data_IF_502740501204
#
_entry.id   IF_502740501204
#
_cell.length_a   1.000
_cell.length_b   1.000
_cell.length_c   1.000
_cell.angle_alpha   90.00
_cell.angle_beta   90.00
_cell.angle_gamma   90.00
#
_symmetry.space_group_name_H-M   'P 1'
#
loop_
_entity.id
_entity.type
_entity.pdbx_description
1 polymer ?
2 water ?
#
# COMPACT_ATOMS: atom_id res chain seq x y z
N UNK A 38 -8.12 29.65 6.19
CA UNK A 38 -6.99 28.88 6.72
C UNK A 38 -7.29 28.20 8.05
N UNK A 39 -6.24 27.85 8.76
CA UNK A 39 -6.36 27.33 10.11
C UNK A 39 -5.32 28.02 10.99
N UNK A 40 -5.47 27.82 12.29
CA UNK A 40 -4.65 28.52 13.29
C UNK A 40 -3.28 27.86 13.41
N UNK A 41 -2.23 28.62 13.10
CA UNK A 41 -0.87 28.12 13.20
C UNK A 41 -0.36 28.23 14.63
N UNK A 42 0.32 27.17 15.08
CA UNK A 42 0.99 27.21 16.37
C UNK A 42 2.44 27.64 16.25
N UNK A 43 2.99 28.09 17.37
CA UNK A 43 4.36 28.60 17.38
C UNK A 43 5.37 27.44 17.38
N UNK A 44 6.41 27.59 16.57
CA UNK A 44 7.41 26.54 16.37
C UNK A 44 8.50 26.67 17.43
N UNK A 45 8.58 25.70 18.32
CA UNK A 45 9.67 25.61 19.29
C UNK A 45 10.67 24.57 18.84
N UNK A 46 11.96 24.89 18.99
CA UNK A 46 13.01 23.98 18.56
C UNK A 46 13.30 22.95 19.64
N UNK A 47 13.19 21.68 19.28
CA UNK A 47 13.59 20.58 20.16
C UNK A 47 14.86 19.89 19.71
N UNK A 48 15.28 20.09 18.46
CA UNK A 48 16.42 19.43 17.84
C UNK A 48 16.26 17.92 17.76
N UNK A 49 15.06 17.40 18.04
CA UNK A 49 14.80 15.97 17.90
C UNK A 49 14.47 15.66 16.44
N UNK A 50 15.22 14.71 15.86
CA UNK A 50 15.00 14.36 14.48
C UNK A 50 13.62 13.76 14.24
N UNK A 51 12.98 13.24 15.30
CA UNK A 51 11.63 12.70 15.15
C UNK A 51 10.60 13.79 14.95
N UNK A 52 10.87 15.00 15.42
CA UNK A 52 9.90 16.09 15.39
C UNK A 52 9.97 16.81 14.05
N UNK A 53 8.83 16.98 13.41
CA UNK A 53 8.72 17.72 12.15
C UNK A 53 7.52 18.65 12.25
N UNK A 54 7.76 19.94 12.43
CA UNK A 54 6.69 20.91 12.56
C UNK A 54 6.30 21.46 11.18
N UNK A 55 5.03 21.81 11.05
CA UNK A 55 4.51 22.44 9.83
C UNK A 55 4.44 23.93 10.06
N UNK A 56 5.06 24.70 9.17
CA UNK A 56 4.95 26.16 9.16
C UNK A 56 4.03 26.54 8.01
N UNK A 57 2.75 26.73 8.34
CA UNK A 57 1.76 27.10 7.35
C UNK A 57 0.61 26.11 7.30
N UNK A 58 0.09 25.91 6.10
CA UNK A 58 -1.11 25.10 5.88
C UNK A 58 -0.74 23.65 5.55
N UNK A 59 -1.69 22.76 5.82
CA UNK A 59 -1.53 21.36 5.44
C UNK A 59 -1.51 20.40 6.60
N UNK A 60 -1.76 19.12 6.30
CA UNK A 60 -1.72 18.06 7.29
C UNK A 60 -0.95 16.87 6.72
N UNK A 61 -0.25 16.16 7.59
CA UNK A 61 0.32 14.88 7.21
C UNK A 61 -0.79 13.87 6.96
N UNK A 62 -0.65 13.08 5.91
CA UNK A 62 -1.62 12.05 5.57
C UNK A 62 -1.14 10.71 6.12
N UNK A 63 -2.03 10.01 6.84
CA UNK A 63 -1.71 8.73 7.43
C UNK A 63 -2.82 7.75 7.13
N UNK A 65 -5.23 4.83 8.72
CA UNK A 65 -5.78 4.34 9.97
C UNK A 65 -5.70 2.81 10.02
N UNK A 66 -5.80 2.22 11.22
CA UNK A 66 -5.72 0.75 11.32
C UNK A 66 -6.77 0.01 10.51
N UNK A 67 -7.79 0.68 10.01
CA UNK A 67 -8.82 0.04 9.20
C UNK A 67 -8.68 0.34 7.71
N UNK A 68 -7.58 0.95 7.29
CA UNK A 68 -7.29 1.19 5.89
C UNK A 68 -7.66 2.56 5.38
N UNK A 69 -8.50 3.30 6.11
CA UNK A 69 -8.93 4.62 5.65
C UNK A 69 -7.87 5.67 5.97
N UNK A 70 -8.08 6.86 5.42
CA UNK A 70 -7.10 7.94 5.51
C UNK A 70 -7.50 8.95 6.58
N UNK A 71 -6.49 9.46 7.29
CA UNK A 71 -6.67 10.49 8.30
C UNK A 71 -5.57 11.54 8.14
N UNK A 72 -5.68 12.62 8.91
CA UNK A 72 -4.79 13.76 8.76
C UNK A 72 -4.46 14.34 10.11
N UNK A 73 -3.25 14.89 10.23
CA UNK A 73 -2.76 15.40 11.50
C UNK A 73 -1.64 16.40 11.27
N UNK A 74 -1.50 17.33 12.22
CA UNK A 74 -0.35 18.21 12.28
C UNK A 74 0.75 17.67 13.18
N UNK A 75 0.48 16.59 13.93
CA UNK A 75 1.42 16.02 14.88
C UNK A 75 2.56 15.34 14.13
N UNK A 76 3.56 16.14 13.78
CA UNK A 76 4.73 15.62 13.11
C UNK A 76 5.74 15.06 14.10
N UNK A 77 5.42 13.91 14.69
CA UNK A 77 6.32 13.19 15.58
C UNK A 77 6.50 11.80 14.94
N UNK A 78 7.57 11.66 14.17
CA UNK A 78 7.69 10.52 13.27
C UNK A 78 8.47 9.38 13.91
N UNK A 79 8.31 8.20 13.32
CA UNK A 79 8.85 6.98 13.87
C UNK A 79 8.99 5.96 12.75
N UNK A 80 9.61 4.83 13.08
CA UNK A 80 9.77 3.71 12.17
C UNK A 80 9.12 2.50 12.82
N UNK A 81 8.13 1.91 12.13
CA UNK A 81 7.41 0.78 12.71
C UNK A 81 8.25 -0.48 12.55
N UNK A 82 7.68 -1.63 12.93
CA UNK A 82 8.44 -2.88 12.98
C UNK A 82 8.88 -3.37 11.61
N UNK A 83 8.36 -2.80 10.52
CA UNK A 83 8.73 -3.21 9.17
C UNK A 83 9.43 -2.08 8.40
N UNK A 84 10.00 -1.11 9.10
CA UNK A 84 10.70 -0.03 8.43
C UNK A 84 9.81 1.05 7.84
N UNK A 85 8.50 0.99 8.06
CA UNK A 85 7.59 2.00 7.54
C UNK A 85 7.63 3.26 8.39
N UNK A 86 7.60 4.41 7.73
CA UNK A 86 7.53 5.67 8.46
C UNK A 86 6.12 5.89 9.00
N UNK A 87 6.02 6.11 10.31
CA UNK A 87 4.75 6.30 10.98
C UNK A 87 4.84 7.54 11.87
N UNK A 88 3.69 7.96 12.40
CA UNK A 88 3.61 9.10 13.29
C UNK A 88 3.77 8.66 14.74
N UNK A 89 3.56 9.59 15.67
CA UNK A 89 3.66 9.26 17.09
C UNK A 89 2.57 8.29 17.52
N UNK A 90 1.39 8.39 16.92
CA UNK A 90 0.32 7.45 17.24
C UNK A 90 0.52 6.08 16.64
N UNK A 91 1.55 5.88 15.82
CA UNK A 91 1.76 4.59 15.20
C UNK A 91 1.10 4.39 13.85
N UNK A 92 0.72 5.46 13.17
CA UNK A 92 -0.04 5.37 11.93
C UNK A 92 0.86 5.59 10.72
N UNK A 93 0.79 4.67 9.76
CA UNK A 93 1.64 4.73 8.58
C UNK A 93 1.34 5.97 7.75
N UNK A 94 2.39 6.71 7.39
CA UNK A 94 2.24 7.83 6.48
C UNK A 94 1.82 7.32 5.11
N UNK A 95 0.99 8.11 4.42
CA UNK A 95 0.44 7.75 3.12
C UNK A 95 0.87 8.78 2.09
N UNK A 96 1.54 8.38 0.99
CA UNK A 96 1.92 7.02 0.63
C UNK A 96 3.03 6.45 1.50
N UNK A 97 3.19 5.13 1.45
CA UNK A 97 4.14 4.46 2.34
C UNK A 97 5.56 4.88 2.03
N UNK A 98 6.35 5.06 3.09
CA UNK A 98 7.78 5.34 2.99
C UNK A 98 8.52 4.29 3.78
N UNK A 99 9.44 3.60 3.13
CA UNK A 99 10.24 2.56 3.76
C UNK A 99 11.63 3.10 4.11
N UNK A 100 12.01 2.95 5.37
CA UNK A 100 13.33 3.35 5.84
C UNK A 100 14.21 2.10 5.83
N UNK A 101 15.34 2.11 5.12
CA UNK A 101 16.23 0.94 5.14
C UNK A 101 16.67 0.61 6.56
N UNK A 102 16.81 -0.69 6.83
CA UNK A 102 17.16 -1.14 8.16
C UNK A 102 18.53 -0.64 8.61
N UNK A 103 19.43 -0.35 7.68
CA UNK A 103 20.77 0.13 8.01
C UNK A 103 20.85 1.66 8.04
N UNK A 104 19.72 2.35 8.03
CA UNK A 104 19.74 3.80 8.04
C UNK A 104 20.25 4.31 9.37
N UNK A 105 21.22 5.23 9.32
CA UNK A 105 21.74 5.84 10.55
C UNK A 105 20.86 6.96 11.04
N UNK A 106 20.38 7.81 10.13
CA UNK A 106 19.54 8.93 10.48
C UNK A 106 18.53 9.17 9.37
N UNK A 107 17.47 9.90 9.69
CA UNK A 107 16.45 10.28 8.73
C UNK A 107 16.38 11.81 8.69
N UNK A 108 16.49 12.36 7.50
CA UNK A 108 16.34 13.80 7.29
C UNK A 108 15.07 14.07 6.49
N UNK A 109 14.31 15.06 6.92
CA UNK A 109 13.10 15.48 6.23
C UNK A 109 13.27 16.96 5.91
N UNK A 110 13.44 17.27 4.62
CA UNK A 110 13.68 18.63 4.21
C UNK A 110 12.44 19.49 4.25
N UNK A 111 12.64 20.77 3.96
CA UNK A 111 11.53 21.72 3.97
C UNK A 111 10.52 21.40 2.87
N UNK A 112 10.99 20.80 1.79
CA UNK A 112 10.12 20.41 0.68
C UNK A 112 9.53 19.02 0.85
N UNK A 113 9.84 18.32 1.94
CA UNK A 113 9.27 17.01 2.19
C UNK A 113 10.08 15.85 1.68
N UNK A 114 11.28 16.09 1.14
CA UNK A 114 12.13 14.99 0.69
C UNK A 114 12.65 14.23 1.90
N UNK A 115 12.44 12.91 1.89
CA UNK A 115 12.89 12.04 2.96
C UNK A 115 14.12 11.30 2.49
N UNK A 116 15.24 11.49 3.19
CA UNK A 116 16.49 10.83 2.87
C UNK A 116 17.09 10.22 4.12
N UNK A 117 18.01 9.28 3.92
CA UNK A 117 18.69 8.60 5.01
C UNK A 117 20.19 8.65 4.77
N UNK A 118 20.94 8.52 5.86
CA UNK A 118 22.39 8.34 5.81
C UNK A 118 22.72 6.89 6.13
N UNK A 119 23.72 6.36 5.44
CA UNK A 119 24.17 4.99 5.66
C UNK A 119 25.67 4.99 5.90
N UNK A 120 26.13 4.03 6.68
CA UNK A 120 27.50 4.03 7.18
C UNK A 120 28.51 4.04 6.05
N UNK A 121 29.45 4.98 6.12
CA UNK A 121 30.52 5.09 5.14
C UNK A 121 30.10 5.63 3.80
N UNK A 122 28.84 5.95 3.58
CA UNK A 122 28.36 6.46 2.31
C UNK A 122 28.21 7.98 2.39
N UNK A 123 28.85 8.68 1.46
CA UNK A 123 28.90 10.13 1.53
C UNK A 123 27.58 10.77 1.12
N UNK A 124 26.93 10.22 0.10
CA UNK A 124 25.71 10.90 -0.35
C UNK A 124 24.50 10.38 0.41
N UNK A 125 23.56 11.25 0.76
CA UNK A 125 22.30 10.79 1.33
C UNK A 125 21.47 10.08 0.28
N UNK A 126 20.72 9.07 0.72
CA UNK A 126 19.87 8.27 -0.15
C UNK A 126 18.43 8.69 0.10
N UNK A 127 17.78 9.22 -0.94
CA UNK A 127 16.37 9.57 -0.83
C UNK A 127 15.52 8.31 -0.81
N UNK A 128 14.56 8.26 0.11
CA UNK A 128 13.72 7.08 0.29
C UNK A 128 12.24 7.36 0.12
N UNK A 129 11.82 8.61 0.01
CA UNK A 129 10.41 8.90 -0.16
C UNK A 129 10.16 10.39 -0.17
N UNK A 130 8.88 10.74 -0.31
CA UNK A 130 8.43 12.12 -0.36
C UNK A 130 7.28 12.30 0.61
N UNK A 131 7.45 13.23 1.56
CA UNK A 131 6.42 13.54 2.54
C UNK A 131 5.54 14.67 1.99
N UNK A 132 4.25 14.38 1.81
CA UNK A 132 3.32 15.34 1.25
C UNK A 132 2.52 16.04 2.36
N UNK A 133 1.93 17.17 2.01
CA UNK A 133 1.04 17.92 2.89
C UNK A 133 -0.31 18.09 2.20
N UNK A 134 -1.38 17.82 2.92
CA UNK A 134 -2.73 17.86 2.39
C UNK A 134 -3.47 19.05 2.95
N UNK A 135 -4.06 19.86 2.06
CA UNK A 135 -4.80 21.05 2.44
C UNK A 135 -6.29 20.83 2.26
N UNK A 136 -7.09 21.56 3.03
CA UNK A 136 -8.54 21.50 2.97
C UNK A 136 -9.10 22.92 2.88
N UNK A 138 -11.85 23.99 4.29
CA UNK A 138 -12.41 24.35 5.59
C UNK A 138 -11.84 23.39 6.63
N UNK A 139 -10.73 23.78 7.25
CA UNK A 139 -10.14 22.94 8.30
C UNK A 139 -11.06 22.82 9.50
N UNK A 140 -11.93 23.79 9.71
CA UNK A 140 -12.90 23.71 10.80
C UNK A 140 -13.85 22.53 10.61
N UNK A 141 -14.15 22.18 9.35
CA UNK A 141 -15.05 21.09 9.05
C UNK A 141 -14.47 19.70 9.25
N UNK A 142 -13.16 19.59 9.48
CA UNK A 142 -12.56 18.30 9.74
C UNK A 142 -13.10 17.72 11.04
N UNK A 143 -13.35 16.41 11.04
CA UNK A 143 -13.89 15.73 12.21
C UNK A 143 -12.74 15.16 13.04
N UNK A 144 -12.66 15.59 14.30
CA UNK A 144 -11.71 14.99 15.22
C UNK A 144 -12.11 13.55 15.51
N UNK A 145 -11.14 12.64 15.36
CA UNK A 145 -11.34 11.24 15.69
C UNK A 145 -10.52 10.84 16.91
N UNK A 146 -9.90 11.79 17.59
CA UNK A 146 -9.05 11.53 18.73
C UNK A 146 -7.57 11.48 18.33
N UNK A 147 -6.72 11.59 19.35
CA UNK A 147 -5.27 11.45 19.19
C UNK A 147 -4.71 12.43 18.18
N UNK A 148 -5.29 13.63 18.13
CA UNK A 148 -4.86 14.71 17.23
C UNK A 148 -5.02 14.35 15.77
N UNK A 149 -5.85 13.35 15.46
CA UNK A 149 -6.13 12.95 14.09
C UNK A 149 -7.48 13.50 13.64
N UNK A 150 -7.59 13.80 12.36
CA UNK A 150 -8.81 14.33 11.77
C UNK A 150 -9.06 13.61 10.45
N UNK A 151 -10.34 13.55 10.06
CA UNK A 151 -10.74 12.90 8.82
C UNK A 151 -11.54 13.89 7.97
N UNK A 152 -11.55 13.62 6.67
CA UNK A 152 -12.29 14.45 5.73
C UNK A 152 -13.80 14.31 5.98
N UNK A 153 -14.51 15.43 5.88
CA UNK A 153 -15.95 15.48 6.00
C UNK A 153 -16.53 16.25 4.83
N UNK A 154 -17.86 16.32 4.78
CA UNK A 154 -18.52 17.18 3.80
C UNK A 154 -18.21 18.64 4.05
N UNK A 155 -18.11 19.03 5.33
CA UNK A 155 -17.84 20.41 5.66
C UNK A 155 -16.39 20.80 5.38
N UNK A 156 -15.46 19.85 5.47
CA UNK A 156 -14.06 20.16 5.27
C UNK A 156 -13.70 20.30 3.79
N UNK A 157 -14.40 19.59 2.91
CA UNK A 157 -14.04 19.53 1.52
C UNK A 157 -13.08 18.38 1.22
N UNK A 158 -12.86 18.15 -0.06
CA UNK A 158 -11.98 17.06 -0.47
C UNK A 158 -10.53 17.42 -0.21
N UNK A 159 -9.68 16.42 0.07
CA UNK A 159 -8.27 16.71 0.32
C UNK A 159 -7.54 17.11 -0.94
N UNK A 160 -6.58 18.01 -0.78
CA UNK A 160 -5.71 18.46 -1.87
C UNK A 160 -4.27 18.14 -1.46
N UNK A 161 -3.73 17.05 -2.03
CA UNK A 161 -2.39 16.58 -1.70
C UNK A 161 -1.38 17.30 -2.58
N UNK A 162 -0.40 17.96 -1.95
CA UNK A 162 0.61 18.72 -2.67
C UNK A 162 1.95 18.60 -1.94
N UNK A 163 2.99 19.04 -2.62
CA UNK A 163 4.35 19.08 -2.07
C UNK A 163 4.46 20.23 -1.05
N UNK A 164 5.12 20.00 0.08
CA UNK A 164 5.30 21.07 1.07
C UNK A 164 6.02 22.28 0.47
N UNK A 165 5.33 23.41 0.49
CA UNK A 165 5.83 24.65 -0.10
C UNK A 165 5.09 25.09 -1.33
N UNK A 166 4.38 24.19 -2.01
CA UNK A 166 3.64 24.52 -3.23
C UNK A 166 2.15 24.53 -2.93
N UNK A 167 1.40 25.28 -3.76
CA UNK A 167 -0.06 25.27 -3.76
C UNK A 167 -0.62 25.58 -2.38
N UNK A 168 0.00 26.54 -1.69
CA UNK A 168 -0.46 26.95 -0.38
C UNK A 168 0.00 26.08 0.77
N UNK A 169 0.54 24.89 0.49
CA UNK A 169 1.00 24.02 1.56
C UNK A 169 2.21 24.63 2.27
N UNK A 170 2.29 24.43 3.58
CA UNK A 170 3.37 24.96 4.37
C UNK A 170 4.67 24.22 4.15
N UNK A 171 5.63 24.52 5.01
CA UNK A 171 6.96 23.93 4.96
C UNK A 171 7.22 23.09 6.20
N UNK A 172 8.09 22.09 6.05
CA UNK A 172 8.41 21.17 7.13
C UNK A 172 9.71 21.58 7.79
N UNK A 173 9.73 21.56 9.12
CA UNK A 173 10.90 21.96 9.90
C UNK A 173 11.23 20.84 10.88
N UNK A 174 12.14 19.97 10.46
CA UNK A 174 12.61 18.89 11.33
C UNK A 174 13.35 19.49 12.53
N UNK A 175 13.19 18.85 13.69
CA UNK A 175 13.72 19.39 14.92
C UNK A 175 12.87 20.45 15.57
N UNK A 176 11.64 20.64 15.11
CA UNK A 176 10.73 21.63 15.65
C UNK A 176 9.38 21.00 15.94
N UNK A 177 8.71 21.53 16.96
CA UNK A 177 7.35 21.12 17.28
C UNK A 177 6.44 22.33 17.17
N UNK A 178 5.19 22.07 16.80
CA UNK A 178 4.16 23.09 16.77
C UNK A 178 3.46 23.11 18.13
N UNK A 179 3.61 24.22 18.85
CA UNK A 179 3.09 24.32 20.20
C UNK A 179 1.59 24.57 20.19
N UNK A 180 0.88 23.91 21.12
CA UNK A 180 -0.57 24.00 21.18
C UNK A 180 -1.07 25.37 21.62
N UNK A 181 -0.18 26.25 22.09
CA UNK A 181 -0.57 27.63 22.39
C UNK A 181 -0.81 28.38 21.09
N UNK A 182 -1.78 27.92 20.31
CA UNK A 182 -2.00 28.41 18.95
C UNK A 182 -2.45 29.86 18.93
N UNK B 30 12.76 -26.54 25.57
CA UNK B 30 11.48 -26.32 24.92
C UNK B 30 11.69 -26.08 23.43
N UNK B 31 10.75 -26.56 22.62
CA UNK B 31 10.85 -26.40 21.18
C UNK B 31 10.34 -25.02 20.77
N UNK B 32 11.07 -24.29 19.93
CA UNK B 32 10.60 -22.96 19.50
C UNK B 32 9.37 -23.06 18.61
N UNK B 33 8.22 -22.63 19.12
CA UNK B 33 6.98 -22.68 18.36
C UNK B 33 6.85 -21.43 17.51
N UNK B 34 6.56 -21.62 16.23
CA UNK B 34 6.41 -20.53 15.28
C UNK B 34 4.94 -20.15 15.12
N UNK B 35 4.71 -18.91 14.70
CA UNK B 35 3.35 -18.39 14.56
C UNK B 35 2.78 -18.82 13.22
N UNK B 36 1.75 -19.66 13.26
CA UNK B 36 1.03 -20.08 12.06
C UNK B 36 -0.37 -19.48 12.10
N UNK B 37 -0.72 -18.75 11.06
CA UNK B 37 -2.09 -18.24 10.92
C UNK B 37 -2.46 -18.22 9.45
N UNK B 38 -3.45 -19.01 9.08
CA UNK B 38 -3.92 -19.07 7.71
C UNK B 38 -4.75 -17.84 7.37
N UNK B 39 -4.88 -17.57 6.08
CA UNK B 39 -5.74 -16.50 5.61
C UNK B 39 -7.19 -16.95 5.63
N UNK B 40 -8.08 -16.04 6.05
CA UNK B 40 -9.50 -16.37 6.16
C UNK B 40 -10.16 -16.28 4.80
N UNK B 41 -10.74 -17.38 4.35
CA UNK B 41 -11.37 -17.42 3.04
C UNK B 41 -12.67 -16.64 3.02
N UNK B 42 -12.78 -15.73 2.06
CA UNK B 42 -14.04 -15.03 1.83
C UNK B 42 -14.91 -15.78 0.84
N UNK B 43 -16.22 -15.58 0.97
CA UNK B 43 -17.15 -16.27 0.09
C UNK B 43 -16.96 -15.84 -1.36
N UNK B 44 -17.15 -16.78 -2.27
CA UNK B 44 -17.03 -16.54 -3.70
C UNK B 44 -18.40 -16.28 -4.29
N UNK B 45 -18.52 -15.21 -5.08
CA UNK B 45 -19.73 -14.90 -5.82
C UNK B 45 -19.40 -14.83 -7.29
N UNK B 46 -20.26 -15.44 -8.12
CA UNK B 46 -20.00 -15.53 -9.55
C UNK B 46 -20.44 -14.25 -10.24
N UNK B 47 -19.49 -13.59 -10.92
CA UNK B 47 -19.80 -12.46 -11.78
C UNK B 47 -19.84 -12.84 -13.25
N UNK B 48 -19.25 -13.98 -13.61
CA UNK B 48 -19.06 -14.42 -14.99
C UNK B 48 -18.23 -13.43 -15.81
N UNK B 49 -17.57 -12.49 -15.14
CA UNK B 49 -16.71 -11.53 -15.83
C UNK B 49 -15.33 -12.14 -16.05
N UNK B 50 -14.86 -12.09 -17.30
CA UNK B 50 -13.54 -12.62 -17.62
C UNK B 50 -12.43 -11.94 -16.83
N UNK B 51 -12.67 -10.72 -16.35
CA UNK B 51 -11.65 -9.95 -15.64
C UNK B 51 -11.51 -10.34 -14.19
N UNK B 52 -12.52 -11.03 -13.64
CA UNK B 52 -12.53 -11.37 -12.23
C UNK B 52 -11.93 -12.75 -12.03
N UNK B 53 -10.98 -12.84 -11.11
CA UNK B 53 -10.41 -14.12 -10.68
C UNK B 53 -10.42 -14.12 -9.17
N UNK B 54 -11.07 -15.11 -8.57
CA UNK B 54 -11.13 -15.27 -7.13
C UNK B 54 -10.23 -16.41 -6.71
N UNK B 55 -9.52 -16.21 -5.60
CA UNK B 55 -8.72 -17.28 -5.00
C UNK B 55 -9.59 -18.05 -4.03
N UNK B 56 -9.65 -19.36 -4.20
CA UNK B 56 -10.31 -20.25 -3.24
C UNK B 56 -9.22 -21.07 -2.57
N UNK B 57 -8.90 -20.73 -1.33
CA UNK B 57 -7.79 -21.34 -0.65
C UNK B 57 -6.77 -20.30 -0.23
N UNK B 58 -5.55 -20.73 0.07
CA UNK B 58 -4.51 -19.84 0.57
C UNK B 58 -3.74 -19.21 -0.59
N UNK B 59 -3.19 -18.02 -0.32
CA UNK B 59 -2.29 -17.40 -1.28
C UNK B 59 -2.68 -16.02 -1.75
N UNK B 60 -1.70 -15.28 -2.29
CA UNK B 60 -1.91 -13.94 -2.81
C UNK B 60 -1.31 -13.84 -4.20
N UNK B 61 -1.95 -13.03 -5.05
CA UNK B 61 -1.31 -12.59 -6.28
C UNK B 61 -0.13 -11.69 -5.94
N UNK B 62 0.96 -11.84 -6.67
CA UNK B 62 2.12 -10.97 -6.51
C UNK B 62 2.09 -9.88 -7.57
N UNK B 63 2.21 -8.64 -7.12
CA UNK B 63 2.24 -7.48 -8.01
C UNK B 63 3.51 -6.71 -7.75
N UNK B 65 5.29 -3.04 -7.38
CA UNK B 65 5.04 -1.63 -7.11
C UNK B 65 5.90 -0.76 -8.02
N UNK B 66 5.51 0.51 -8.22
CA UNK B 66 6.31 1.39 -9.09
C UNK B 66 7.77 1.49 -8.69
N UNK B 67 8.11 1.26 -7.43
CA UNK B 67 9.49 1.29 -6.96
C UNK B 67 10.21 -0.04 -7.17
N UNK B 68 9.58 -1.01 -7.84
CA UNK B 68 10.21 -2.27 -8.12
C UNK B 68 10.04 -3.34 -7.07
N UNK B 69 9.55 -2.99 -5.87
CA UNK B 69 9.34 -3.98 -4.84
C UNK B 69 7.99 -4.69 -5.05
N UNK B 70 7.81 -5.79 -4.33
CA UNK B 70 6.65 -6.64 -4.51
C UNK B 70 5.60 -6.36 -3.43
N UNK B 71 4.33 -6.47 -3.83
CA UNK B 71 3.19 -6.42 -2.93
C UNK B 71 2.31 -7.62 -3.22
N UNK B 72 1.31 -7.83 -2.35
CA UNK B 72 0.49 -9.03 -2.44
C UNK B 72 -0.97 -8.67 -2.20
N UNK B 73 -1.87 -9.32 -2.94
CA UNK B 73 -3.29 -8.99 -2.88
C UNK B 73 -4.11 -10.22 -3.24
N UNK B 74 -5.28 -10.32 -2.62
CA UNK B 74 -6.31 -11.26 -3.03
C UNK B 74 -7.20 -10.70 -4.13
N UNK B 75 -7.06 -9.42 -4.44
CA UNK B 75 -7.96 -8.74 -5.37
C UNK B 75 -7.62 -9.16 -6.80
N UNK B 76 -8.46 -10.00 -7.39
CA UNK B 76 -8.27 -10.43 -8.75
C UNK B 76 -9.13 -9.68 -9.75
N UNK B 77 -9.21 -8.36 -9.61
CA UNK B 77 -9.91 -7.51 -10.56
C UNK B 77 -8.91 -7.09 -11.62
N UNK B 78 -8.71 -7.95 -12.61
CA UNK B 78 -7.63 -7.79 -13.57
C UNK B 78 -8.02 -6.85 -14.70
N UNK B 79 -7.02 -6.16 -15.23
CA UNK B 79 -7.19 -5.30 -16.38
C UNK B 79 -6.00 -5.49 -17.32
N UNK B 80 -6.15 -5.00 -18.54
CA UNK B 80 -5.08 -5.01 -19.53
C UNK B 80 -4.81 -3.56 -19.91
N UNK B 81 -3.63 -3.07 -19.56
CA UNK B 81 -3.31 -1.66 -19.77
C UNK B 81 -3.03 -1.40 -21.25
N UNK B 82 -2.63 -0.16 -21.54
CA UNK B 82 -2.40 0.26 -22.92
C UNK B 82 -1.23 -0.48 -23.56
N UNK B 83 -0.34 -1.05 -22.77
CA UNK B 83 0.80 -1.80 -23.29
C UNK B 83 0.53 -3.30 -23.36
N UNK B 84 -0.68 -3.74 -23.05
CA UNK B 84 -0.99 -5.16 -23.06
C UNK B 84 -0.63 -5.90 -21.80
N UNK B 85 -0.23 -5.20 -20.74
CA UNK B 85 0.18 -5.85 -19.51
C UNK B 85 -1.03 -6.19 -18.65
N UNK B 86 -1.02 -7.39 -18.09
CA UNK B 86 -2.04 -7.78 -17.12
C UNK B 86 -1.78 -7.08 -15.80
N UNK B 87 -2.75 -6.29 -15.34
CA UNK B 87 -2.61 -5.48 -14.13
C UNK B 87 -3.86 -5.68 -13.27
N UNK B 88 -3.82 -5.08 -12.08
CA UNK B 88 -4.94 -4.98 -11.17
C UNK B 88 -5.60 -3.60 -11.28
N UNK B 89 -6.55 -3.34 -10.38
CA UNK B 89 -7.35 -2.12 -10.45
C UNK B 89 -6.48 -0.87 -10.38
N UNK B 90 -5.55 -0.82 -9.43
CA UNK B 90 -4.60 0.27 -9.37
C UNK B 90 -3.58 0.29 -10.48
N UNK B 91 -3.73 -0.56 -11.49
CA UNK B 91 -2.76 -0.62 -12.57
C UNK B 91 -1.42 -1.19 -12.16
N UNK B 92 -1.40 -2.14 -11.22
CA UNK B 92 -0.16 -2.74 -10.76
C UNK B 92 0.06 -4.04 -11.54
N UNK B 93 1.22 -4.13 -12.20
CA UNK B 93 1.54 -5.32 -12.99
C UNK B 93 1.69 -6.53 -12.08
N UNK B 94 1.17 -7.68 -12.55
CA UNK B 94 1.41 -8.92 -11.86
C UNK B 94 2.85 -9.34 -12.09
N UNK B 95 3.46 -9.98 -11.10
CA UNK B 95 4.87 -10.36 -11.20
C UNK B 95 4.99 -11.87 -11.06
N UNK B 96 5.56 -12.57 -12.06
CA UNK B 96 6.12 -12.04 -13.31
C UNK B 96 5.07 -11.41 -14.23
N UNK B 97 5.50 -10.46 -15.05
CA UNK B 97 4.58 -9.75 -15.93
C UNK B 97 3.98 -10.69 -16.96
N UNK B 98 2.73 -10.42 -17.33
CA UNK B 98 2.02 -11.17 -18.36
C UNK B 98 1.53 -10.19 -19.41
N UNK B 99 1.87 -10.45 -20.67
CA UNK B 99 1.46 -9.62 -21.79
C UNK B 99 0.38 -10.34 -22.58
N UNK B 100 -0.69 -9.62 -22.90
CA UNK B 100 -1.79 -10.16 -23.71
C UNK B 100 -1.60 -9.65 -25.13
N UNK B 101 -1.45 -10.53 -26.12
CA UNK B 101 -1.31 -10.07 -27.50
C UNK B 101 -2.54 -9.29 -27.96
N UNK B 102 -2.32 -8.38 -28.92
CA UNK B 102 -3.40 -7.52 -29.37
C UNK B 102 -4.50 -8.30 -30.09
N UNK B 103 -4.14 -9.43 -30.71
CA UNK B 103 -5.11 -10.24 -31.43
C UNK B 103 -5.81 -11.27 -30.56
N UNK B 104 -5.72 -11.14 -29.24
CA UNK B 104 -6.37 -12.08 -28.35
C UNK B 104 -7.88 -11.84 -28.33
N UNK B 105 -8.64 -12.91 -28.58
CA UNK B 105 -10.09 -12.80 -28.55
C UNK B 105 -10.63 -12.89 -27.12
N UNK B 106 -10.10 -13.82 -26.33
CA UNK B 106 -10.49 -13.97 -24.94
C UNK B 106 -9.25 -14.32 -24.12
N UNK B 107 -9.36 -14.13 -22.81
CA UNK B 107 -8.32 -14.48 -21.87
C UNK B 107 -8.87 -15.55 -20.94
N UNK B 108 -8.20 -16.70 -20.89
CA UNK B 108 -8.58 -17.79 -20.00
C UNK B 108 -7.54 -17.91 -18.89
N UNK B 109 -8.01 -17.97 -17.66
CA UNK B 109 -7.16 -18.13 -16.49
C UNK B 109 -7.59 -19.41 -15.79
N UNK B 110 -6.77 -20.45 -15.94
CA UNK B 110 -7.12 -21.75 -15.38
C UNK B 110 -7.01 -21.78 -13.87
N UNK B 111 -7.54 -22.86 -13.30
CA UNK B 111 -7.48 -23.04 -11.85
C UNK B 111 -6.04 -23.18 -11.37
N UNK B 112 -5.13 -23.61 -12.24
CA UNK B 112 -3.72 -23.72 -11.92
C UNK B 112 -2.91 -22.49 -12.32
N UNK B 113 -3.58 -21.39 -12.66
CA UNK B 113 -2.89 -20.16 -12.98
C UNK B 113 -2.40 -20.03 -14.40
N UNK B 114 -2.56 -21.05 -15.23
CA UNK B 114 -2.16 -20.94 -16.63
C UNK B 114 -3.02 -19.89 -17.31
N UNK B 115 -2.38 -18.90 -17.91
CA UNK B 115 -3.06 -17.83 -18.62
C UNK B 115 -2.93 -18.10 -20.12
N UNK B 116 -4.07 -18.21 -20.80
CA UNK B 116 -4.10 -18.53 -22.21
C UNK B 116 -5.01 -17.56 -22.94
N UNK B 117 -4.80 -17.46 -24.26
CA UNK B 117 -5.64 -16.64 -25.12
C UNK B 117 -6.06 -17.48 -26.32
N UNK B 118 -7.23 -17.16 -26.85
CA UNK B 118 -7.71 -17.73 -28.10
C UNK B 118 -7.46 -16.74 -29.24
N UNK B 119 -7.23 -17.28 -30.43
CA UNK B 119 -6.99 -16.46 -31.61
C UNK B 119 -7.96 -16.87 -32.70
N UNK B 120 -8.24 -15.92 -33.61
CA UNK B 120 -9.20 -16.12 -34.68
C UNK B 120 -8.92 -17.38 -35.47
N UNK B 121 -9.91 -18.28 -35.50
CA UNK B 121 -9.83 -19.47 -36.31
C UNK B 121 -8.91 -20.57 -35.80
N UNK B 122 -8.23 -20.35 -34.68
CA UNK B 122 -7.30 -21.34 -34.15
C UNK B 122 -8.00 -22.17 -33.07
N UNK B 123 -7.84 -23.49 -33.15
CA UNK B 123 -8.55 -24.38 -32.24
C UNK B 123 -7.89 -24.42 -30.86
N UNK B 124 -6.57 -24.43 -30.81
CA UNK B 124 -5.89 -24.62 -29.53
C UNK B 124 -5.64 -23.27 -28.87
N UNK B 125 -5.94 -23.14 -27.57
CA UNK B 125 -5.52 -21.92 -26.86
C UNK B 125 -4.01 -21.82 -26.80
N UNK B 126 -3.51 -20.60 -26.66
CA UNK B 126 -2.08 -20.32 -26.61
C UNK B 126 -1.76 -19.76 -25.23
N UNK B 127 -0.94 -20.49 -24.47
CA UNK B 127 -0.52 -20.00 -23.17
C UNK B 127 0.34 -18.75 -23.33
N UNK B 128 -0.01 -17.70 -22.60
CA UNK B 128 0.74 -16.45 -22.65
C UNK B 128 1.37 -16.08 -21.31
N UNK B 129 1.09 -16.81 -20.24
CA UNK B 129 1.67 -16.49 -18.95
C UNK B 129 1.29 -17.51 -17.90
N UNK B 130 1.73 -17.24 -16.69
CA UNK B 130 1.46 -18.13 -15.56
C UNK B 130 1.32 -17.29 -14.31
N UNK B 131 0.10 -17.28 -13.74
CA UNK B 131 -0.15 -16.60 -12.48
C UNK B 131 0.16 -17.55 -11.32
N UNK B 132 1.04 -17.12 -10.43
CA UNK B 132 1.37 -17.89 -9.25
C UNK B 132 0.68 -17.31 -8.02
N UNK B 133 0.62 -18.11 -6.97
CA UNK B 133 0.13 -17.68 -5.67
C UNK B 133 1.26 -17.74 -4.65
N UNK B 134 1.27 -16.76 -3.76
CA UNK B 134 2.27 -16.67 -2.71
C UNK B 134 1.58 -16.78 -1.35
N UNK B 135 2.06 -17.70 -0.52
CA UNK B 135 1.54 -17.87 0.82
C UNK B 135 2.55 -17.39 1.85
N UNK B 136 2.04 -17.07 3.03
CA UNK B 136 2.86 -16.64 4.16
C UNK B 136 2.48 -17.46 5.38
N UNK B 138 2.36 -16.46 8.65
CA UNK B 138 1.54 -15.71 9.61
C UNK B 138 0.78 -14.62 8.86
N UNK B 139 -0.49 -14.89 8.55
CA UNK B 139 -1.32 -13.92 7.84
C UNK B 139 -1.46 -12.61 8.63
N UNK B 140 -1.53 -12.72 9.96
CA UNK B 140 -1.70 -11.54 10.80
C UNK B 140 -0.52 -10.59 10.73
N UNK B 141 0.64 -11.07 10.27
CA UNK B 141 1.84 -10.26 10.18
C UNK B 141 2.01 -9.49 8.90
N UNK B 142 1.17 -9.73 7.90
CA UNK B 142 1.23 -8.96 6.67
C UNK B 142 0.81 -7.52 6.93
N UNK B 143 1.48 -6.58 6.27
CA UNK B 143 1.24 -5.16 6.50
C UNK B 143 0.51 -4.56 5.30
N UNK B 144 -0.62 -3.91 5.58
CA UNK B 144 -1.37 -3.24 4.53
C UNK B 144 -0.68 -1.94 4.12
N UNK B 145 -0.70 -1.67 2.81
CA UNK B 145 -0.26 -0.39 2.27
C UNK B 145 -1.39 0.29 1.51
N UNK B 146 -2.61 -0.17 1.71
CA UNK B 146 -3.76 0.37 1.01
C UNK B 146 -4.03 -0.33 -0.31
N UNK B 147 -5.25 -0.11 -0.83
CA UNK B 147 -5.67 -0.67 -2.11
C UNK B 147 -5.62 -2.19 -2.10
N UNK B 148 -5.98 -2.79 -0.97
CA UNK B 148 -6.00 -4.24 -0.78
C UNK B 148 -4.62 -4.87 -1.01
N UNK B 149 -3.55 -4.08 -0.92
CA UNK B 149 -2.20 -4.55 -1.12
C UNK B 149 -1.51 -4.77 0.21
N UNK B 150 -0.74 -5.84 0.31
CA UNK B 150 0.02 -6.17 1.51
C UNK B 150 1.47 -6.42 1.15
N UNK B 151 2.36 -6.13 2.09
CA UNK B 151 3.78 -6.36 1.91
C UNK B 151 4.27 -7.33 2.97
N UNK B 152 5.34 -8.05 2.63
CA UNK B 152 5.97 -8.97 3.56
C UNK B 152 6.57 -8.22 4.74
N UNK B 153 6.52 -8.84 5.92
CA UNK B 153 7.21 -8.37 7.10
C UNK B 153 7.98 -9.52 7.73
N UNK B 154 8.81 -9.21 8.70
CA UNK B 154 9.43 -10.27 9.49
C UNK B 154 8.39 -11.07 10.24
N UNK B 155 7.30 -10.43 10.66
CA UNK B 155 6.25 -11.13 11.38
C UNK B 155 5.46 -12.08 10.48
N UNK B 156 5.29 -11.72 9.20
CA UNK B 156 4.51 -12.55 8.30
C UNK B 156 5.27 -13.80 7.85
N UNK B 157 6.59 -13.77 7.88
CA UNK B 157 7.40 -14.80 7.27
C UNK B 157 7.68 -14.49 5.82
N UNK B 158 8.61 -15.26 5.25
CA UNK B 158 9.02 -15.03 3.88
C UNK B 158 7.97 -15.55 2.89
N UNK B 159 7.87 -14.93 1.72
CA UNK B 159 6.88 -15.38 0.74
C UNK B 159 7.23 -16.76 0.19
N UNK B 160 6.20 -17.60 0.08
CA UNK B 160 6.35 -18.94 -0.50
C UNK B 160 5.51 -18.99 -1.77
N UNK B 161 6.17 -18.91 -2.91
CA UNK B 161 5.50 -18.84 -4.21
C UNK B 161 5.29 -20.24 -4.77
N UNK B 162 4.11 -20.48 -5.33
CA UNK B 162 3.78 -21.79 -5.87
C UNK B 162 2.79 -21.65 -7.00
N UNK B 163 2.73 -22.69 -7.83
CA UNK B 163 1.62 -22.83 -8.76
C UNK B 163 0.32 -22.93 -7.95
N UNK B 164 -0.75 -22.24 -8.38
CA UNK B 164 -2.04 -22.43 -7.72
C UNK B 164 -2.48 -23.89 -7.79
N UNK B 165 -3.02 -24.38 -6.67
CA UNK B 165 -3.42 -25.77 -6.59
C UNK B 165 -2.32 -26.74 -6.23
N UNK B 166 -1.12 -26.24 -5.95
CA UNK B 166 -0.02 -27.05 -5.45
C UNK B 166 0.50 -26.45 -4.16
N UNK B 167 1.15 -27.30 -3.34
CA UNK B 167 1.86 -26.85 -2.15
C UNK B 167 0.94 -26.13 -1.16
N UNK B 168 -0.32 -26.52 -1.13
CA UNK B 168 -1.28 -25.88 -0.25
C UNK B 168 -1.80 -24.54 -0.73
N UNK B 169 -1.37 -24.08 -1.91
CA UNK B 169 -1.88 -22.83 -2.46
C UNK B 169 -3.27 -23.06 -3.04
N UNK B 170 -4.07 -21.99 -3.03
CA UNK B 170 -5.44 -22.08 -3.48
C UNK B 170 -5.56 -22.21 -4.99
N UNK B 171 -6.80 -22.35 -5.44
CA UNK B 171 -7.12 -22.43 -6.86
C UNK B 171 -7.69 -21.10 -7.34
N UNK B 172 -7.51 -20.82 -8.62
CA UNK B 172 -8.00 -19.60 -9.25
C UNK B 172 -9.33 -19.88 -9.91
N UNK B 173 -10.30 -18.99 -9.72
CA UNK B 173 -11.63 -19.15 -10.29
C UNK B 173 -11.99 -17.90 -11.09
N UNK B 174 -11.71 -17.96 -12.39
CA UNK B 174 -12.10 -16.89 -13.29
C UNK B 174 -13.62 -16.76 -13.32
N UNK B 175 -14.09 -15.53 -13.47
CA UNK B 175 -15.52 -15.26 -13.41
C UNK B 175 -16.08 -15.17 -12.01
N UNK B 176 -15.24 -15.10 -10.99
CA UNK B 176 -15.66 -15.03 -9.60
C UNK B 176 -14.90 -13.92 -8.88
N UNK B 177 -15.52 -13.39 -7.83
CA UNK B 177 -14.86 -12.45 -6.94
C UNK B 177 -14.98 -12.97 -5.52
N UNK B 178 -13.95 -12.70 -4.72
CA UNK B 178 -13.95 -13.09 -3.32
C UNK B 178 -14.58 -11.96 -2.50
N UNK B 179 -15.69 -12.25 -1.84
CA UNK B 179 -16.38 -11.27 -1.02
C UNK B 179 -15.80 -11.27 0.39
N UNK B 180 -16.06 -10.18 1.12
CA UNK B 180 -15.52 -10.02 2.46
C UNK B 180 -16.17 -10.96 3.47
N UNK B 181 -17.38 -11.44 3.20
CA UNK B 181 -18.10 -12.30 4.13
C UNK B 181 -17.39 -13.64 4.24
N UNK B 182 -16.67 -13.84 5.35
CA UNK B 182 -16.00 -15.10 5.61
C UNK B 182 -16.89 -15.94 6.54
N UNK B 183 -17.66 -15.26 7.39
CA UNK B 183 -18.49 -15.92 8.39
C UNK B 183 -19.29 -14.88 9.18
N UNK B 184 -20.11 -15.33 10.12
CA UNK B 184 -20.82 -14.46 11.03
C UNK B 184 -20.62 -15.01 12.44
N UNK B 185 -20.59 -16.33 12.56
CA UNK B 185 -20.35 -17.00 13.84
C UNK B 185 -18.97 -16.65 14.38
#
# INVERSE_FOLDING_TARGET
GSHXQTIRQPGAQSSEQTTLPSGLQIGTGVRPVATERLHSQGNLSQTNNSKDVAIKGQGFFQVXLPDGTSAYTRDGSFQVDQNGQLVTAGGFQVQPAITIPANALSITIGRDGVVSVTQQGQAAPVQVGQLNLTTFXNDTGLESIGENLYIETQSSGAPNESTPGLNGAGLLYQGYVETSNVNVA
GSHXQTIRQPGAQSSEQTTLPSGLQIGTGVRPVATERLHSQGNLSQTNNSKDVAIKGQGFFQVXLPDGTSAYTRDGSFQVDQNGQLVTAGGFQVQPAITIPANALSITIGRDGVVSVTQQGQAAPVQVGQLNLTTFXNDTGLESIGENLYIETQSSGAPNESTPGLNGAGLLYQGYVETSNVNVA
#
